data_IF_335636530106
#
_entry.id   IF_335636530106
#
_cell.length_a   1.000
_cell.length_b   1.000
_cell.length_c   1.000
_cell.angle_alpha   90.00
_cell.angle_beta   90.00
_cell.angle_gamma   90.00
#
_symmetry.space_group_name_H-M   'P 1'
#
loop_
_entity.id
_entity.type
_entity.pdbx_description
1 polymer ?
#
# COMPACT_ATOMS: atom_id res chain seq x y z
N UNK A 1 -15.89 14.89 7.31
CA UNK A 1 -15.72 14.30 8.25
C UNK A 1 -14.54 14.17 9.27
N UNK A 2 -15.00 14.36 10.35
CA UNK A 2 -13.73 14.82 11.45
C UNK A 2 -13.22 13.23 12.19
N UNK A 3 -12.02 12.96 11.68
CA UNK A 3 -11.58 11.98 11.98
C UNK A 3 -10.63 12.44 13.21
N UNK A 4 -11.39 12.83 13.93
CA UNK A 4 -10.91 13.33 15.22
C UNK A 4 -9.86 12.22 16.89
N UNK A 5 -10.18 11.02 16.37
CA UNK A 5 -9.41 10.20 17.16
C UNK A 5 -8.58 8.92 16.33
N UNK A 6 -8.15 9.13 14.61
CA UNK A 6 -7.67 8.06 14.19
C UNK A 6 -5.79 8.86 14.10
N UNK A 7 -5.18 8.42 14.90
CA UNK A 7 -3.56 8.72 15.36
C UNK A 7 -2.53 8.02 14.10
N UNK A 8 -2.93 7.61 13.07
CA UNK A 8 -2.76 7.28 11.92
C UNK A 8 -3.12 6.17 11.33
N UNK A 9 -3.08 5.89 9.94
CA UNK A 9 -3.86 5.35 8.74
C UNK A 9 -2.06 4.26 8.11
N UNK A 10 -2.41 3.01 8.17
CA UNK A 10 -1.11 2.08 7.55
C UNK A 10 -2.15 0.88 6.87
N UNK A 11 -1.58 0.65 5.66
CA UNK A 11 -2.00 -0.01 4.66
C UNK A 11 -1.22 -1.35 4.43
N UNK A 12 -1.45 -2.43 4.83
CA UNK A 12 -0.52 -3.26 4.71
C UNK A 12 -1.02 -4.20 3.21
N UNK A 13 0.07 -4.55 2.30
CA UNK A 13 0.54 -5.22 1.30
C UNK A 13 0.75 -6.27 1.40
N UNK A 14 0.23 -7.44 1.31
CA UNK A 14 0.48 -8.91 1.23
C UNK A 14 0.70 -9.48 -0.46
N UNK A 15 2.00 -9.57 -0.59
CA UNK A 15 2.44 -9.86 -1.86
C UNK A 15 3.27 -11.37 -2.29
N UNK A 16 2.31 -12.59 -2.72
CA UNK A 16 2.94 -13.59 -2.82
C UNK A 16 4.04 -13.47 -3.58
N UNK A 17 5.59 -14.53 -3.42
CA UNK A 17 6.67 -14.36 -3.77
C UNK A 17 7.06 -14.69 -5.64
N UNK A 18 6.05 -14.84 -6.24
CA UNK A 18 5.38 -15.19 -7.71
C UNK A 18 6.34 -14.00 -8.44
N UNK A 19 6.87 -13.80 -9.15
CA UNK A 19 7.16 -12.82 -10.10
C UNK A 19 6.02 -11.84 -10.87
N UNK A 20 6.06 -10.56 -10.48
CA UNK A 20 5.13 -10.04 -10.67
C UNK A 20 4.96 -9.50 -11.91
N UNK A 21 4.34 -9.12 -13.05
CA UNK A 21 4.55 -8.62 -14.31
C UNK A 21 4.14 -7.29 -14.13
N UNK A 22 4.59 -6.52 -15.50
CA UNK A 22 4.65 -5.09 -15.60
C UNK A 22 3.71 -4.34 -14.94
N UNK A 23 2.21 -4.58 -15.55
CA UNK A 23 0.96 -3.66 -14.98
C UNK A 23 0.53 -3.98 -13.49
N UNK A 24 1.43 -5.23 -12.66
CA UNK A 24 1.05 -5.39 -11.68
C UNK A 24 2.34 -4.82 -10.67
N UNK A 25 3.43 -4.33 -11.22
CA UNK A 25 4.00 -3.33 -10.83
C UNK A 25 3.78 -2.22 -10.77
N UNK A 26 3.39 -1.30 -12.05
CA UNK A 26 3.04 -0.50 -12.24
C UNK A 26 1.61 0.16 -11.29
N UNK A 27 0.67 -1.16 -11.19
CA UNK A 27 -0.25 -0.81 -10.33
C UNK A 27 0.03 -0.55 -8.75
N UNK A 28 1.08 -1.58 -8.19
CA UNK A 28 1.17 -1.08 -6.95
C UNK A 28 2.58 0.09 -6.39
N UNK A 29 2.92 0.60 -7.76
CA UNK A 29 3.28 1.85 -7.54
C UNK A 29 2.28 3.10 -7.75
N UNK A 30 1.19 2.74 -8.51
CA UNK A 30 0.07 3.25 -8.29
C UNK A 30 -0.85 3.83 -6.60
N UNK A 31 -0.87 2.40 -6.30
CA UNK A 31 -1.67 2.62 -4.98
C UNK A 31 -0.78 3.14 -4.11
N UNK A 32 0.74 2.73 -3.86
CA UNK A 32 1.99 3.55 -2.96
C UNK A 32 1.78 4.76 -3.44
N UNK A 33 1.89 5.35 -4.25
CA UNK A 33 1.97 7.20 -4.40
C UNK A 33 0.32 7.70 -3.70
N UNK A 34 -0.64 7.21 -4.08
CA UNK A 34 -1.97 7.68 -4.22
C UNK A 34 -2.43 7.25 -1.95
N UNK A 35 -1.75 6.23 -1.77
CA UNK A 35 -1.71 6.03 -0.60
C UNK A 35 -0.75 7.02 0.39
N UNK A 36 0.37 7.62 0.23
CA UNK A 36 1.23 8.50 0.60
C UNK A 36 0.61 9.52 0.22
N UNK A 37 0.26 10.39 -0.63
CA UNK A 37 -0.94 10.85 -1.14
C UNK A 37 -1.88 11.78 -0.07
N UNK A 38 -2.27 10.59 0.50
CA UNK A 38 -3.62 10.38 1.62
C UNK A 38 -3.33 10.35 2.86
N UNK A 39 -2.09 10.65 3.16
CA UNK A 39 -0.90 10.15 4.84
C UNK A 39 -1.33 8.98 5.08
N UNK A 40 -1.45 8.13 4.35
CA UNK A 40 -1.49 6.33 4.60
C UNK A 40 -0.19 5.52 4.87
N UNK A 41 0.22 5.26 5.40
CA UNK A 41 2.11 4.58 4.91
C UNK A 41 1.16 3.13 4.71
N UNK A 42 2.11 3.05 3.82
CA UNK A 42 2.15 1.58 3.09
C UNK A 42 3.42 0.71 3.52
N UNK A 43 3.01 -0.13 4.19
CA UNK A 43 3.87 -1.18 4.38
C UNK A 43 3.78 -3.11 3.60
N UNK A 44 4.85 -3.78 3.30
CA UNK A 44 4.40 -4.28 2.34
C UNK A 44 5.07 -6.09 3.13
N UNK A 45 4.52 -6.99 2.88
CA UNK A 45 4.69 -8.19 3.10
C UNK A 45 5.04 -9.53 2.26
N UNK A 46 5.78 -9.88 2.05
CA UNK A 46 6.42 -11.19 0.62
C UNK A 46 5.61 -12.56 1.95
N UNK A 47 4.84 -13.07 0.94
CA UNK A 47 4.70 -14.26 1.60
C UNK A 47 5.24 -15.21 0.55
N UNK A 48 5.69 -16.25 1.46
CA UNK A 48 6.86 -17.75 1.01
C UNK A 48 6.12 -18.90 1.31
#
# INVERSE_FOLDING_TARGET
>A
MESGNIKGRVLKLVINDNPLNSSQIENLKKVVENANKSGIKVEAILLK
#
